data_IF_560757200477
#
_entry.id   IF_560757200477
#
_cell.length_a   1.000
_cell.length_b   1.000
_cell.length_c   1.000
_cell.angle_alpha   90.00
_cell.angle_beta   90.00
_cell.angle_gamma   90.00
#
_symmetry.space_group_name_H-M   'P 1'
#
loop_
_entity.id
_entity.type
_entity.pdbx_description
1 polymer ?
#
# COMPACT_ATOMS: atom_id res chain seq x y z
N UNK A 1 14.38 -9.70 1.86
CA UNK A 1 14.96 -10.62 2.54
C UNK A 1 15.60 -10.65 4.56
N UNK A 2 16.18 -9.53 4.11
CA UNK A 2 17.17 -9.67 5.57
C UNK A 2 15.81 -9.22 6.68
N UNK A 3 14.64 -8.09 6.21
CA UNK A 3 13.71 -8.28 7.14
C UNK A 3 12.27 -9.81 7.18
N UNK A 4 12.41 -10.41 6.11
CA UNK A 4 11.72 -11.41 6.11
C UNK A 4 12.29 -12.08 7.63
N UNK A 5 13.89 -12.48 7.35
CA UNK A 5 14.64 -13.25 8.53
C UNK A 5 14.06 -12.57 10.16
N UNK A 6 14.09 -11.03 10.54
CA UNK A 6 13.36 -10.69 11.38
C UNK A 6 12.70 -10.73 11.91
N UNK A 7 11.30 -10.87 10.85
CA UNK A 7 9.82 -11.55 11.09
C UNK A 7 9.79 -12.40 11.36
N UNK A 8 10.66 -13.62 11.11
CA UNK A 8 10.86 -14.92 11.59
C UNK A 8 11.47 -15.03 12.85
N UNK A 9 12.23 -14.58 13.58
CA UNK A 9 12.84 -14.19 14.85
C UNK A 9 11.69 -13.82 15.67
N UNK A 10 11.30 -12.61 15.85
CA UNK A 10 11.08 -11.73 16.35
C UNK A 10 9.54 -12.26 17.22
N UNK A 11 9.03 -13.06 16.33
CA UNK A 11 7.39 -14.03 17.15
C UNK A 11 8.17 -14.81 18.60
N UNK A 12 8.82 -15.50 17.87
CA UNK A 12 10.08 -16.67 18.93
C UNK A 12 10.37 -15.51 20.05
N UNK A 13 10.70 -14.62 20.01
CA UNK A 13 11.47 -13.82 20.71
C UNK A 13 10.43 -13.11 21.74
N UNK A 14 9.18 -12.52 21.13
CA UNK A 14 8.03 -11.95 21.58
C UNK A 14 6.97 -13.13 22.31
N UNK A 15 7.53 -14.29 22.33
CA UNK A 15 6.34 -15.88 22.72
C UNK A 15 4.79 -15.28 22.33
N UNK A 16 4.70 -14.77 21.11
CA UNK A 16 3.36 -14.46 20.07
C UNK A 16 3.17 -14.97 19.30
N UNK A 17 3.34 -16.31 18.90
CA UNK A 17 3.26 -17.45 18.06
C UNK A 17 3.98 -18.47 17.76
N UNK A 18 3.67 -19.60 16.70
CA UNK A 18 4.35 -20.54 16.91
C UNK A 18 5.57 -20.32 15.57
N UNK A 19 6.74 -20.56 15.83
CA UNK A 19 7.76 -20.63 15.06
C UNK A 19 7.66 -21.84 13.97
N UNK A 20 7.83 -21.73 12.39
CA UNK A 20 7.46 -23.15 11.39
C UNK A 20 8.72 -23.87 12.11
N UNK A 21 7.90 -24.76 12.19
CA UNK A 21 9.28 -26.28 13.12
C UNK A 21 10.01 -26.81 11.56
N UNK A 22 9.75 -27.03 10.36
CA UNK A 22 10.05 -27.71 9.17
C UNK A 22 10.72 -26.94 8.74
N UNK A 23 11.56 -26.56 7.97
CA UNK A 23 12.57 -26.20 6.63
C UNK A 23 11.64 -25.87 5.65
N UNK A 24 11.21 -26.46 4.98
CA UNK A 24 9.76 -26.60 4.19
C UNK A 24 8.82 -25.44 3.84
N UNK A 25 8.38 -25.12 5.86
CA UNK A 25 7.76 -24.35 6.02
C UNK A 25 8.03 -23.25 6.20
N UNK A 26 9.64 -22.72 6.67
CA UNK A 26 10.39 -21.54 6.54
C UNK A 26 10.50 -21.11 4.96
N UNK A 27 10.94 -22.06 4.24
CA UNK A 27 11.42 -21.41 2.60
C UNK A 27 10.00 -21.47 2.37
N UNK A 28 9.55 -21.47 2.20
CA UNK A 28 7.54 -21.43 1.80
C UNK A 28 7.46 -19.88 2.46
N UNK A 29 7.49 -19.66 3.77
CA UNK A 29 6.70 -18.59 4.55
C UNK A 29 7.80 -17.62 4.35
N UNK A 30 9.26 -17.57 3.55
CA UNK A 30 10.35 -16.82 3.08
C UNK A 30 9.70 -16.49 1.45
N UNK A 31 9.71 -17.19 0.87
CA UNK A 31 8.95 -16.90 -0.55
C UNK A 31 7.68 -16.34 -0.49
N UNK A 32 6.85 -16.73 0.36
CA UNK A 32 5.59 -16.25 -0.38
C UNK A 32 5.35 -14.82 0.64
N UNK A 33 6.28 -14.76 1.55
CA UNK A 33 6.15 -13.42 2.42
C UNK A 33 4.99 -13.74 3.37
N UNK A 34 4.70 -15.14 3.85
CA UNK A 34 3.24 -15.30 4.82
C UNK A 34 3.73 -15.02 6.08
N UNK A 35 4.87 -14.79 6.98
CA UNK A 35 5.48 -14.49 7.98
C UNK A 35 5.13 -13.31 8.79
N UNK A 36 4.30 -12.48 7.96
CA UNK A 36 3.89 -11.34 8.51
C UNK A 36 2.65 -10.81 7.61
N UNK A 37 1.71 -10.14 7.93
CA UNK A 37 0.32 -9.79 7.10
C UNK A 37 0.55 -8.38 6.63
N UNK A 38 1.82 -8.20 6.47
CA UNK A 38 1.80 -6.61 5.81
C UNK A 38 3.18 -6.93 4.40
N UNK A 39 3.82 -8.33 4.64
CA UNK A 39 4.63 -8.56 3.83
C UNK A 39 4.28 -8.37 2.48
N UNK A 40 2.86 -9.12 2.26
CA UNK A 40 2.06 -8.99 1.01
C UNK A 40 2.65 -8.05 0.17
N UNK A 41 2.92 -6.85 -0.04
CA UNK A 41 3.21 -5.66 -0.69
C UNK A 41 4.35 -6.07 -1.13
N UNK A 42 5.59 -6.26 -0.40
CA UNK A 42 6.72 -6.91 -0.67
C UNK A 42 6.56 -7.38 -2.64
N UNK A 43 5.97 -8.81 -2.37
CA UNK A 43 5.56 -9.56 -2.91
C UNK A 43 4.90 -8.90 -4.36
N UNK A 44 3.62 -7.91 -3.94
CA UNK A 44 3.09 -7.22 -5.55
C UNK A 44 3.84 -6.49 -5.89
N UNK A 45 4.65 -5.61 -4.80
CA UNK A 45 6.32 -4.73 -5.42
C UNK A 45 7.13 -5.14 -6.48
N UNK A 46 7.21 -6.42 -6.29
CA UNK A 46 8.27 -7.33 -6.82
C UNK A 46 7.57 -7.80 -8.40
N UNK A 47 6.39 -8.11 -8.43
CA UNK A 47 5.90 -8.36 -9.41
C UNK A 47 6.03 -6.96 -10.29
N UNK A 48 5.63 -6.03 -9.59
CA UNK A 48 5.73 -4.73 -10.21
C UNK A 48 6.72 -4.44 -10.88
N UNK A 49 7.94 -4.60 -10.26
CA UNK A 49 9.33 -4.55 -10.56
C UNK A 49 9.63 -5.53 -12.00
N UNK A 50 9.39 -6.94 -12.21
CA UNK A 50 9.77 -7.15 -13.06
C UNK A 50 8.50 -7.30 -14.20
N UNK A 51 7.48 -6.85 -14.10
CA UNK A 51 6.24 -6.35 -15.03
C UNK A 51 6.78 -4.92 -15.67
N UNK A 52 7.92 -4.24 -14.63
CA UNK A 52 7.56 -2.54 -15.19
C UNK A 52 8.48 -2.46 -16.57
N UNK A 53 9.35 -3.57 -17.06
CA UNK A 53 10.56 -3.09 -18.36
C UNK A 53 9.49 -3.45 -19.31
N UNK A 54 8.65 -3.93 -19.43
CA UNK A 54 7.52 -4.51 -20.39
C UNK A 54 6.10 -3.47 -20.54
N UNK A 55 5.85 -3.10 -19.08
CA UNK A 55 4.79 -2.14 -19.00
C UNK A 55 5.33 -0.80 -19.41
N UNK A 56 6.66 -0.47 -19.10
CA UNK A 56 7.27 0.42 -20.01
C UNK A 56 7.47 0.54 -21.24
N UNK A 57 7.42 -0.62 -21.87
CA UNK A 57 7.55 -0.66 -23.18
C UNK A 57 6.50 -0.33 -23.66
N UNK A 58 5.34 -0.93 -23.30
CA UNK A 58 4.03 -0.92 -23.80
C UNK A 58 3.37 0.40 -23.94
N UNK A 59 3.73 1.18 -23.04
CA UNK A 59 3.65 2.97 -22.50
C UNK A 59 4.17 3.71 -23.41
N UNK A 60 5.50 3.22 -23.90
CA UNK A 60 6.02 4.12 -24.77
C UNK A 60 5.70 4.17 -26.19
N UNK A 61 4.88 2.30 -26.68
CA UNK A 61 4.50 2.16 -28.25
C UNK A 61 3.16 2.61 -28.44
N UNK A 62 2.37 2.64 -27.29
CA UNK A 62 1.20 3.34 -27.50
C UNK A 62 0.28 4.28 -26.74
N UNK A 63 1.62 5.04 -26.36
CA UNK A 63 0.89 6.63 -25.46
C UNK A 63 0.25 6.77 -24.35
N UNK A 64 0.15 5.22 -23.69
CA UNK A 64 -0.91 5.04 -22.68
C UNK A 64 -2.55 5.36 -22.59
N UNK A 65 -3.14 5.77 -23.99
CA UNK A 65 -4.50 6.24 -24.25
C UNK A 65 -5.37 4.49 -23.96
N UNK A 66 -4.62 3.85 -24.42
CA UNK A 66 -5.24 2.69 -24.85
C UNK A 66 -4.83 1.34 -23.86
N UNK A 67 -3.80 1.82 -23.01
CA UNK A 67 -2.61 0.58 -22.03
C UNK A 67 -4.28 1.20 -20.94
N UNK A 68 -4.34 2.75 -20.51
CA UNK A 68 -4.73 2.87 -18.86
C UNK A 68 -6.10 2.35 -19.50
N UNK A 69 -7.22 2.38 -19.79
CA UNK A 69 -8.41 1.86 -19.96
C UNK A 69 -8.34 -0.15 -19.88
N UNK A 70 -7.43 -0.62 -20.05
CA UNK A 70 -7.31 -1.95 -20.31
C UNK A 70 -6.79 -2.12 -18.82
N UNK A 71 -6.13 -1.57 -18.42
CA UNK A 71 -5.37 -1.43 -17.08
C UNK A 71 -6.41 -1.55 -15.92
N UNK A 72 -7.19 -0.31 -15.99
CA UNK A 72 -9.20 -0.35 -15.48
C UNK A 72 -9.36 -1.23 -15.30
N UNK A 73 -10.01 -1.82 -16.23
CA UNK A 73 -10.92 -2.71 -16.72
C UNK A 73 -10.78 -4.13 -15.90
N UNK A 74 -9.25 -4.23 -16.24
CA UNK A 74 -8.78 -5.18 -15.23
C UNK A 74 -8.90 -5.20 -13.64
N UNK A 75 -8.71 -4.18 -12.90
CA UNK A 75 -8.30 -3.88 -11.95
C UNK A 75 -9.66 -3.79 -11.51
N UNK A 76 -10.86 -3.24 -12.10
CA UNK A 76 -12.37 -2.90 -11.67
C UNK A 76 -12.64 -4.61 -12.16
N UNK A 77 -12.33 -5.84 -13.34
CA UNK A 77 -13.13 -7.01 -12.57
C UNK A 77 -12.05 -7.58 -11.76
N UNK A 78 -10.69 -7.35 -11.50
CA UNK A 78 -10.51 -7.98 -10.10
C UNK A 78 -10.42 -7.60 -8.77
N UNK A 79 -11.82 -6.88 -8.74
CA UNK A 79 -12.36 -5.80 -7.91
C UNK A 79 -13.66 -6.40 -7.75
N UNK A 80 -14.27 -6.56 -8.67
CA UNK A 80 -16.05 -6.69 -8.92
C UNK A 80 -15.76 -8.31 -8.59
N UNK A 81 -15.00 -9.05 -9.37
CA UNK A 81 -15.12 -10.79 -9.14
C UNK A 81 -15.34 -11.09 -7.78
N UNK A 82 -16.45 -11.82 -7.09
CA UNK A 82 -16.64 -12.31 -5.74
C UNK A 82 -15.28 -13.52 -5.98
N UNK A 83 -14.76 -13.76 -4.70
CA UNK A 83 -13.81 -14.72 -4.31
C UNK A 83 -14.27 -16.08 -5.16
N UNK A 84 -15.25 -16.90 -5.07
CA UNK A 84 -16.15 -17.56 -5.33
C UNK A 84 -16.43 -18.14 -6.79
N UNK A 85 -17.26 -16.92 -7.41
CA UNK A 85 -16.87 -16.63 -9.07
C UNK A 85 -15.41 -16.79 -9.39
N UNK A 86 -14.73 -16.33 -8.73
CA UNK A 86 -13.56 -16.37 -9.81
C UNK A 86 -12.85 -17.94 -9.82
N UNK A 87 -13.46 -18.36 -8.48
CA UNK A 87 -12.29 -19.54 -7.82
C UNK A 87 -13.47 -20.69 -9.31
N UNK A 88 -14.81 -20.44 -9.65
CA UNK A 88 -15.93 -21.42 -10.20
C UNK A 88 -15.59 -20.78 -11.66
N UNK A 89 -15.24 -19.85 -12.15
CA UNK A 89 -14.79 -19.32 -13.39
C UNK A 89 -13.73 -20.40 -13.71
N UNK A 90 -12.50 -20.26 -12.68
CA UNK A 90 -10.70 -20.59 -13.19
C UNK A 90 -10.87 -21.98 -13.09
N UNK A 91 -11.32 -22.33 -11.89
CA UNK A 91 -10.95 -23.64 -11.29
C UNK A 91 -9.63 -23.81 -10.47
N UNK A 92 -9.74 -22.69 -9.67
CA UNK A 92 -8.50 -22.60 -8.97
C UNK A 92 -8.63 -21.95 -7.44
N UNK A 93 -8.63 -22.69 -6.31
CA UNK A 93 -9.34 -21.99 -4.96
C UNK A 93 -8.35 -20.64 -4.99
N UNK A 94 -9.17 -19.57 -5.05
CA UNK A 94 -8.44 -18.42 -4.99
C UNK A 94 -9.13 -17.78 -3.32
N UNK A 95 -8.29 -17.92 -2.11
CA UNK A 95 -8.89 -17.01 -1.16
C UNK A 95 -8.44 -15.96 -1.15
N UNK A 96 -8.59 -14.78 -0.40
CA UNK A 96 -8.68 -13.22 -0.71
C UNK A 96 -7.41 -13.11 -0.66
N UNK A 97 -6.06 -13.76 0.35
CA UNK A 97 -5.09 -13.37 0.74
C UNK A 97 -4.43 -13.33 -0.64
N UNK A 98 -4.60 -14.67 -1.19
CA UNK A 98 -3.90 -14.75 -2.78
C UNK A 98 -4.39 -13.69 -3.86
N UNK A 99 -5.45 -13.45 -3.86
CA UNK A 99 -5.89 -12.51 -4.62
C UNK A 99 -5.37 -11.01 -4.43
N UNK A 100 -5.37 -10.76 -3.00
CA UNK A 100 -4.86 -9.62 -2.23
C UNK A 100 -2.61 -9.23 -2.96
N UNK A 101 -2.45 -10.57 -2.70
CA UNK A 101 -1.37 -10.95 -3.09
C UNK A 101 -0.71 -10.35 -4.42
N UNK A 102 -2.12 -10.33 -5.63
CA UNK A 102 -1.72 -10.40 -7.03
C UNK A 102 -1.58 -9.14 -7.36
N UNK A 103 -1.15 -9.07 -8.10
CA UNK A 103 -1.13 -7.82 -9.14
C UNK A 103 -2.10 -7.17 -10.04
N UNK A 104 -3.21 -7.32 -9.90
CA UNK A 104 -4.32 -7.28 -11.07
C UNK A 104 -5.28 -6.06 -9.95
N UNK A 105 -5.51 -5.78 -8.68
CA UNK A 105 -6.00 -5.51 -8.03
C UNK A 105 -5.66 -4.20 -8.03
N UNK A 106 -4.20 -3.87 -8.25
CA UNK A 106 -3.46 -2.51 -8.15
C UNK A 106 -2.89 -2.06 -9.23
N UNK A 107 -2.97 -3.01 -10.58
CA UNK A 107 -2.56 -2.78 -12.40
C UNK A 107 -3.11 -1.70 -12.24
N UNK A 108 -4.23 -0.82 -12.23
CA UNK A 108 -4.59 0.27 -12.87
C UNK A 108 -3.96 1.60 -11.77
N UNK A 109 -3.62 1.35 -11.24
CA UNK A 109 -2.65 2.30 -9.90
C UNK A 109 -1.42 3.05 -10.35
N UNK A 110 -0.66 1.94 -10.27
CA UNK A 110 0.51 1.51 -10.81
C UNK A 110 0.98 1.78 -12.56
N UNK A 111 0.01 1.68 -13.37
CA UNK A 111 -0.20 2.15 -14.90
C UNK A 111 0.04 3.65 -14.64
N UNK A 112 -1.17 4.38 -13.94
CA UNK A 112 -1.49 5.60 -14.13
C UNK A 112 -0.91 6.52 -13.77
N UNK A 113 0.40 6.04 -12.44
CA UNK A 113 1.07 6.59 -11.49
C UNK A 113 2.42 6.29 -12.67
N UNK A 114 2.52 5.31 -13.28
CA UNK A 114 3.84 5.20 -14.67
C UNK A 114 3.73 6.40 -15.61
N UNK A 115 2.15 6.34 -16.04
CA UNK A 115 2.20 7.33 -17.05
C UNK A 115 2.45 8.77 -16.33
N UNK A 116 2.02 9.12 -15.44
CA UNK A 116 2.18 9.99 -14.72
C UNK A 116 3.68 10.59 -15.12
N UNK A 117 4.30 9.73 -14.38
CA UNK A 117 6.03 9.86 -14.39
C UNK A 117 6.60 9.97 -15.65
N UNK A 118 6.04 9.19 -16.96
CA UNK A 118 6.57 8.61 -18.18
C UNK A 118 6.71 10.33 -18.65
N UNK A 119 5.40 11.18 -18.49
CA UNK A 119 5.78 12.32 -19.31
C UNK A 119 5.00 13.61 -18.54
N UNK A 120 6.04 13.44 -17.37
CA UNK A 120 5.17 14.58 -16.28
C UNK A 120 4.87 16.00 -16.67
N UNK A 121 5.53 16.57 -17.50
CA UNK A 121 5.14 18.62 -18.08
C UNK A 121 3.98 18.15 -18.52
N UNK A 122 3.55 17.06 -19.42
CA UNK A 122 1.97 16.98 -20.60
C UNK A 122 1.04 16.39 -19.65
N UNK A 123 1.41 15.55 -18.40
CA UNK A 123 0.34 15.30 -17.66
C UNK A 123 -0.20 16.17 -16.71
N UNK A 124 0.61 17.10 -16.42
CA UNK A 124 0.68 18.52 -15.23
C UNK A 124 0.14 19.04 -15.97
N UNK A 125 0.06 19.45 -17.15
CA UNK A 125 -0.84 20.51 -18.11
C UNK A 125 -2.22 20.01 -18.20
N UNK A 126 -2.59 18.55 -18.68
CA UNK A 126 -3.63 18.03 -19.05
C UNK A 126 -4.47 18.05 -17.49
N UNK A 127 -3.71 17.43 -16.16
CA UNK A 127 -4.65 17.79 -15.17
C UNK A 127 -4.77 18.99 -14.59
N UNK A 128 -4.11 20.03 -15.38
CA UNK A 128 -4.44 21.67 -14.59
C UNK A 128 -5.84 21.94 -15.30
N UNK A 129 -6.30 21.87 -16.05
CA UNK A 129 -7.30 21.69 -16.89
C UNK A 129 -8.81 21.55 -15.81
N UNK A 130 -8.81 20.56 -15.22
CA UNK A 130 -9.57 20.40 -13.97
C UNK A 130 -8.91 21.38 -12.45
N UNK A 131 -10.47 21.98 -12.33
CA UNK A 131 -10.10 23.28 -11.49
C UNK A 131 -10.48 22.59 -10.42
N UNK A 132 -9.81 22.88 -9.17
CA UNK A 132 -9.37 22.28 -7.38
C UNK A 132 -10.87 22.28 -7.41
N UNK A 133 -11.64 23.07 -7.10
CA UNK A 133 -12.99 23.05 -6.57
C UNK A 133 -13.43 21.11 -7.08
N UNK A 134 -13.78 20.92 -8.42
CA UNK A 134 -13.85 19.39 -9.41
C UNK A 134 -13.28 18.64 -8.09
N UNK A 135 -11.73 18.84 -8.23
CA UNK A 135 -11.00 17.80 -7.21
C UNK A 135 -11.39 17.64 -5.56
N UNK A 136 -11.55 18.51 -5.11
CA UNK A 136 -11.98 18.56 -3.80
C UNK A 136 -13.75 18.44 -3.59
N UNK A 137 -14.14 18.25 -5.04
CA UNK A 137 -15.79 17.64 -4.54
C UNK A 137 -15.75 16.16 -4.54
N UNK A 138 -15.04 15.56 -5.88
CA UNK A 138 -14.41 14.32 -6.31
C UNK A 138 -13.94 13.86 -4.91
N UNK A 139 -12.40 14.40 -4.57
CA UNK A 139 -12.04 13.72 -3.07
C UNK A 139 -13.08 13.86 -2.03
N UNK A 140 -13.58 14.19 -1.60
CA UNK A 140 -14.64 14.67 -0.16
C UNK A 140 -15.63 13.60 -0.77
N UNK A 141 -16.80 13.70 -1.65
CA UNK A 141 -18.04 12.98 -1.93
C UNK A 141 -17.55 11.10 -1.97
N UNK A 142 -15.85 10.97 -2.32
CA UNK A 142 -15.46 9.96 -2.27
C UNK A 142 -15.13 9.26 -1.01
N UNK A 143 -14.71 10.21 -0.34
CA UNK A 143 -14.49 9.78 1.43
C UNK A 143 -15.83 9.57 2.02
N UNK A 144 -17.02 10.54 2.13
CA UNK A 144 -17.55 10.96 2.61
C UNK A 144 -18.80 9.76 2.33
N UNK A 145 -18.56 9.05 0.83
CA UNK A 145 -19.47 7.69 0.68
C UNK A 145 -18.70 6.47 1.05
N UNK A 146 -16.93 6.49 1.68
CA UNK A 146 -16.63 5.56 1.68
C UNK A 146 -16.95 5.27 3.00
N UNK A 147 -17.07 5.96 4.05
CA UNK A 147 -16.91 6.28 5.54
C UNK A 147 -18.70 6.06 5.62
N UNK A 148 -19.23 6.17 4.78
CA UNK A 148 -20.79 5.52 5.07
C UNK A 148 -20.86 3.89 4.61
N UNK A 149 -20.25 3.70 3.47
CA UNK A 149 -20.23 2.15 3.65
C UNK A 149 -19.67 1.13 4.52
N UNK A 150 -18.73 2.00 5.13
CA UNK A 150 -18.16 1.64 6.27
C UNK A 150 -18.75 1.62 7.60
N UNK A 151 -19.32 2.71 8.08
CA UNK A 151 -20.25 2.64 9.27
C UNK A 151 -21.62 2.11 9.38
N UNK A 152 -22.46 2.46 7.48
CA UNK A 152 -23.66 2.42 8.07
C UNK A 152 -23.77 0.86 7.23
N UNK A 153 -23.28 0.51 6.34
CA UNK A 153 -23.41 -0.75 5.25
C UNK A 153 -22.64 -2.07 5.81
N UNK A 154 -21.91 -1.79 6.80
CA UNK A 154 -20.90 -2.50 7.05
C UNK A 154 -19.91 -3.47 6.01
N UNK A 155 -19.33 -2.25 4.48
CA UNK A 155 -18.99 -2.99 3.41
C UNK A 155 -17.49 -2.10 3.90
N UNK A 156 -17.24 -2.82 4.65
CA UNK A 156 -15.30 -2.29 4.93
C UNK A 156 -14.68 -3.52 3.46
N UNK A 157 -14.98 -2.84 2.19
CA UNK A 157 -14.14 -3.32 1.53
C UNK A 157 -12.67 -2.44 0.36
N UNK A 158 -11.79 -2.82 0.45
CA UNK A 158 -10.71 -2.61 0.21
C UNK A 158 -10.87 -2.07 -1.98
N UNK A 159 -12.11 -2.58 -2.14
CA UNK A 159 -12.43 -2.45 -3.50
C UNK A 159 -13.54 -2.22 -3.67
N UNK A 160 -14.24 -1.25 -3.59
CA UNK A 160 -15.30 -0.62 -4.28
C UNK A 160 -14.70 0.29 -5.00
N UNK A 161 -15.98 0.85 -5.74
CA UNK A 161 -15.40 1.95 -6.78
C UNK A 161 -14.83 3.15 -6.64
N UNK A 162 -15.51 3.43 -5.38
CA UNK A 162 -15.23 4.98 -4.25
C UNK A 162 -13.68 4.81 -4.27
N UNK A 163 -13.13 3.40 -3.78
CA UNK A 163 -11.55 3.16 -3.47
C UNK A 163 -10.79 3.92 -4.99
N UNK A 164 -11.41 3.51 -5.58
CA UNK A 164 -10.71 4.09 -6.63
C UNK A 164 -10.51 5.02 -7.35
N UNK A 165 -11.67 5.94 -6.86
CA UNK A 165 -11.69 7.13 -7.10
C UNK A 165 -11.13 7.77 -6.27
N UNK A 166 -11.00 7.42 -4.84
CA UNK A 166 -10.51 8.08 -3.67
C UNK A 166 -8.78 8.36 -4.11
N UNK A 167 -8.32 6.99 -4.42
CA UNK A 167 -7.19 6.77 -5.07
C UNK A 167 -6.24 7.45 -5.86
N UNK A 168 -7.44 7.57 -6.82
CA UNK A 168 -7.00 8.10 -7.92
C UNK A 168 -6.84 9.88 -7.52
N UNK A 169 -8.08 10.46 -6.62
CA UNK A 169 -7.84 11.65 -6.13
C UNK A 169 -6.80 12.06 -5.35
N UNK A 170 -6.36 11.20 -5.22
CA UNK A 170 -5.00 11.39 -4.15
C UNK A 170 -3.55 11.92 -4.72
N UNK A 171 -3.47 10.69 -5.54
CA UNK A 171 -2.54 10.76 -6.49
C UNK A 171 -2.56 11.77 -7.42
N UNK A 172 -3.49 11.99 -8.01
CA UNK A 172 -3.80 13.63 -8.89
C UNK A 172 -3.40 14.74 -7.86
N UNK A 173 -3.68 14.92 -6.62
CA UNK A 173 -3.55 15.53 -5.51
C UNK A 173 -1.74 15.50 -5.50
N UNK A 174 -1.39 14.60 -4.74
CA UNK A 174 0.35 14.39 -4.91
C UNK A 174 1.07 15.28 -6.01
N UNK A 175 0.37 14.25 -7.31
CA UNK A 175 1.24 15.17 -8.07
C UNK A 175 0.77 16.82 -8.38
N UNK A 176 -0.38 17.41 -8.25
CA UNK A 176 -0.62 18.58 -8.62
C UNK A 176 0.09 19.77 -7.44
N UNK A 177 -0.11 19.17 -5.90
CA UNK A 177 0.43 19.69 -4.73
C UNK A 177 1.53 20.25 -4.76
N UNK A 178 2.31 19.78 -5.09
CA UNK A 178 4.03 19.80 -4.84
C UNK A 178 4.54 21.19 -5.86
N UNK A 179 3.94 21.31 -6.81
CA UNK A 179 3.95 22.93 -8.08
C UNK A 179 3.42 23.60 -7.60
N UNK A 180 2.63 23.88 -6.27
CA UNK A 180 2.15 24.97 -5.96
C UNK A 180 2.46 25.21 -3.83
N UNK A 181 3.18 24.17 -3.51
CA UNK A 181 3.64 24.30 -1.93
C UNK A 181 4.92 23.22 -1.97
N UNK A 182 5.79 23.79 -1.36
CA UNK A 182 7.03 22.57 -0.76
C UNK A 182 6.59 22.31 0.33
N UNK A 183 6.37 20.75 0.60
CA UNK A 183 6.30 20.17 1.95
C UNK A 183 7.09 19.83 2.09
N UNK A 184 8.34 19.93 2.70
CA UNK A 184 9.51 19.38 3.69
C UNK A 184 9.41 18.22 4.45
N UNK A 185 8.04 18.42 5.40
CA UNK A 185 7.86 16.70 6.07
C UNK A 185 7.24 15.72 5.09
N UNK A 186 6.91 15.82 4.38
CA UNK A 186 5.95 14.85 3.08
C UNK A 186 7.36 14.46 2.28
N UNK A 187 8.01 15.14 1.88
CA UNK A 187 9.40 14.86 1.38
C UNK A 187 11.03 13.73 2.31
N UNK A 188 10.61 13.93 3.95
CA UNK A 188 11.24 13.42 4.89
C UNK A 188 10.74 12.26 4.98
N UNK A 189 9.24 12.62 5.15
CA UNK A 189 8.62 11.02 5.50
C UNK A 189 8.40 9.82 3.92
N UNK A 190 8.64 10.75 2.85
CA UNK A 190 8.43 9.87 1.41
C UNK A 190 10.23 9.04 1.26
N UNK A 191 11.31 9.75 1.66
CA UNK A 191 12.39 9.17 1.95
C UNK A 191 12.48 8.39 2.76
N UNK A 192 11.74 8.26 3.86
CA UNK A 192 11.79 7.05 4.97
C UNK A 192 10.54 6.21 4.61
N UNK A 193 9.73 6.28 4.10
CA UNK A 193 8.55 5.70 3.75
C UNK A 193 8.60 3.87 3.89
N UNK A 194 9.84 3.92 3.10
CA UNK A 194 9.77 2.35 3.15
C UNK A 194 10.54 1.76 4.71
N UNK A 195 10.95 2.15 4.97
CA UNK A 195 11.43 1.71 6.14
C UNK A 195 10.63 1.95 7.43
N UNK A 196 9.91 2.54 7.41
CA UNK A 196 8.43 3.16 8.32
C UNK A 196 7.54 1.54 7.79
N UNK A 197 7.50 1.69 6.95
CA UNK A 197 6.97 0.44 6.43
C UNK A 197 7.11 -0.98 6.81
N UNK A 198 8.34 -1.26 6.96
CA UNK A 198 9.23 -2.11 7.42
C UNK A 198 8.97 -2.34 8.98
N UNK A 199 9.08 -1.62 9.63
CA UNK A 199 9.53 -1.36 11.13
C UNK A 199 7.81 -1.30 11.83
N UNK A 200 7.07 -0.45 11.24
CA UNK A 200 5.55 0.05 12.11
C UNK A 200 4.95 -1.65 12.81
N UNK A 201 4.98 -2.71 11.84
CA UNK A 201 4.40 -3.59 12.74
C UNK A 201 5.20 -4.30 13.71
N UNK A 202 5.86 -4.31 13.47
CA UNK A 202 7.19 -4.22 14.97
C UNK A 202 6.86 -3.63 16.75
N UNK A 203 6.89 -2.21 15.39
CA UNK A 203 6.21 -1.59 16.63
C UNK A 203 5.03 -0.90 17.33
N UNK A 204 4.38 -0.93 16.60
CA UNK A 204 2.89 -1.24 16.95
C UNK A 204 2.69 -2.53 18.13
N UNK A 205 3.21 -3.86 17.89
CA UNK A 205 2.85 -4.46 18.43
C UNK A 205 3.87 -4.46 19.78
N UNK A 206 4.61 -3.54 19.73
CA UNK A 206 5.89 -3.37 20.69
C UNK A 206 4.90 -2.74 22.00
N UNK A 207 4.12 -1.20 21.47
CA UNK A 207 3.12 -0.11 21.75
C UNK A 207 2.46 -0.63 22.23
N UNK A 208 1.55 -1.37 21.54
CA UNK A 208 0.56 -2.12 22.00
C UNK A 208 0.47 -2.99 23.16
N UNK A 209 1.85 -3.78 23.39
CA UNK A 209 1.79 -4.41 24.90
C UNK A 209 2.19 -3.52 25.55
N UNK A 210 2.86 -2.54 25.54
CA UNK A 210 3.26 -1.56 26.36
C UNK A 210 2.41 -0.13 27.09
N UNK A 211 1.06 -0.40 25.82
CA UNK A 211 0.22 0.48 26.24
C UNK A 211 -0.88 -0.28 26.78
N UNK A 212 -0.94 -1.60 26.82
CA UNK A 212 -1.79 -2.77 27.38
C UNK A 212 -2.10 -2.43 28.86
N UNK A 213 -3.75 -2.24 28.97
CA UNK A 213 -4.06 -1.52 30.55
C UNK A 213 -4.29 -0.30 30.34
N UNK A 214 -3.38 0.82 29.39
CA UNK A 214 -4.06 2.23 29.70
C UNK A 214 -4.68 2.64 27.92
N UNK A 215 -4.90 1.39 27.32
CA UNK A 215 -5.38 1.60 25.95
C UNK A 215 -6.80 2.44 26.13
N UNK A 216 -7.61 3.47 25.75
CA UNK A 216 -9.03 3.63 25.95
C UNK A 216 -9.54 3.22 24.62
N UNK A 217 -9.78 1.60 24.53
CA UNK A 217 -10.84 1.34 23.41
C UNK A 217 -11.59 2.05 23.39
N UNK A 218 -12.33 2.20 21.72
CA UNK A 218 -12.96 3.02 21.14
C UNK A 218 -13.75 4.46 20.86
N UNK A 219 -12.36 4.90 20.96
CA UNK A 219 -12.85 6.35 20.34
C UNK A 219 -11.82 6.80 19.45
N UNK A 220 -12.44 7.55 18.32
CA UNK A 220 -11.89 7.82 16.93
C UNK A 220 -10.57 8.85 17.07
N UNK A 221 -10.46 9.61 18.34
CA UNK A 221 -9.40 10.01 18.93
C UNK A 221 -8.20 9.60 19.36
N UNK A 222 -8.36 8.53 19.90
CA UNK A 222 -7.12 7.77 20.50
C UNK A 222 -6.38 7.04 19.40
N UNK A 223 -7.27 6.57 18.20
CA UNK A 223 -7.32 5.83 16.78
C UNK A 223 -6.17 6.77 16.50
N UNK A 224 -6.42 8.14 16.40
CA UNK A 224 -5.61 9.38 15.46
C UNK A 224 -4.33 9.62 16.25
N UNK A 225 -4.59 9.41 17.43
CA UNK A 225 -3.40 9.56 18.43
C UNK A 225 -2.16 8.80 18.63
N UNK A 226 -2.45 7.60 18.63
CA UNK A 226 -2.03 6.28 18.23
C UNK A 226 -1.04 5.82 17.27
N UNK A 227 -1.82 6.43 15.95
CA UNK A 227 -1.67 6.44 14.35
C UNK A 227 -0.35 7.36 14.46
N UNK A 228 -0.86 8.54 14.74
CA UNK A 228 -0.01 9.64 14.48
C UNK A 228 1.24 9.38 15.71
N UNK A 229 1.16 8.83 16.68
CA UNK A 229 2.86 8.69 17.61
C UNK A 229 3.04 7.08 17.10
N UNK A 230 2.46 6.37 16.49
CA UNK A 230 3.10 5.22 15.43
C UNK A 230 3.97 5.46 14.33
N UNK A 231 3.48 6.75 14.29
CA UNK A 231 4.02 7.33 12.96
C UNK A 231 5.37 8.10 12.92
N UNK A 232 5.34 8.68 14.25
CA UNK A 232 6.58 10.01 14.42
C UNK A 232 7.50 8.56 15.33
N UNK A 233 7.31 7.62 15.77
CA UNK A 233 8.34 6.58 16.22
C UNK A 233 8.66 5.92 15.15
N UNK A 234 7.93 5.56 14.65
CA UNK A 234 8.61 4.54 12.89
C UNK A 234 9.21 5.83 12.37
N UNK A 235 9.61 7.19 12.06
CA UNK A 235 10.02 8.05 11.68
C UNK A 235 11.45 8.04 12.32
N UNK A 236 11.50 8.37 14.03
CA UNK A 236 12.11 8.68 14.61
C UNK A 236 13.37 7.07 14.15
N UNK A 237 12.84 5.67 14.67
CA UNK A 237 13.43 4.78 14.44
C UNK A 237 13.67 4.48 13.35
N UNK A 238 13.55 4.68 12.33
CA UNK A 238 13.71 4.58 10.96
C UNK A 238 15.46 5.70 10.77
N UNK A 239 14.89 6.92 11.20
CA UNK A 239 16.17 7.69 10.97
C UNK A 239 17.40 7.70 11.65
N UNK A 240 17.30 7.19 12.82
CA UNK A 240 18.21 6.82 13.84
C UNK A 240 19.09 5.59 12.79
N UNK A 241 18.33 4.43 12.60
CA UNK A 241 18.98 3.16 11.72
C UNK A 241 19.70 3.74 10.59
N UNK A 242 19.35 4.81 9.83
CA UNK A 242 20.05 5.26 9.03
C UNK A 242 21.30 5.96 9.02
N UNK A 243 21.60 6.68 10.08
CA UNK A 243 22.77 6.80 11.03
C UNK A 243 23.75 5.64 11.29
N UNK A 244 23.50 4.49 11.40
CA UNK A 244 24.20 3.23 11.03
C UNK A 244 24.86 2.64 10.28
N UNK A 245 26.29 2.32 10.10
CA UNK A 245 26.84 1.71 8.89
C UNK A 245 26.35 0.65 8.02
N UNK A 246 25.13 -0.03 8.52
CA UNK A 246 24.32 -1.18 8.17
C UNK A 246 22.96 -1.07 8.05
N UNK A 247 22.61 0.43 7.88
CA UNK A 247 21.45 1.11 7.45
C UNK A 247 21.17 0.71 6.37
N UNK A 248 21.36 1.20 5.60
CA UNK A 248 21.02 0.46 3.71
C UNK A 248 20.33 -0.87 3.97
N UNK A 249 20.74 -1.86 4.97
CA UNK A 249 20.21 -3.20 4.41
C UNK A 249 18.87 -3.46 4.97
N UNK A 250 18.38 -2.21 6.25
CA UNK A 250 17.14 -2.49 6.41
C UNK A 250 16.04 -1.38 6.24
N UNK A 251 16.41 -0.15 5.15
CA UNK A 251 15.52 0.92 4.46
C UNK A 251 15.65 0.34 2.77
N UNK A 252 15.95 -0.26 2.28
CA UNK A 252 17.02 -0.38 0.69
C UNK A 252 17.33 0.70 0.43
N UNK A 253 17.93 0.47 -0.96
CA UNK A 253 18.58 2.10 -0.88
C UNK A 253 17.26 3.63 -1.93
#
# INVERSE_FOLDING_TARGET
MSWSLIYLIYPGVTKSGSVPHTFGALLETLVMGTSYYHLYFLFVMTQFYLLFPFLRHLFQKWQGITLLPLMLGITLAAQMLTWSEVQEFIGIHMNEVTVRRSLFPWLFYFAFGGWLGLHPEESLHQLRRFPWTLLSVLLLSSAVLLLHQMVFLDRGGYHTLMTILLSLMVLVLGFRLPQRFRFNWVETAGRYSFGIFLIHPMLLHSLNRLAEGWMLEGTGLWFILWSVSLFAVSLAVTKMLDRTPFGYLLKGR
#
